data_IF_533804760147
#
_entry.id   IF_533804760147
#
_cell.length_a   1.000
_cell.length_b   1.000
_cell.length_c   1.000
_cell.angle_alpha   90.00
_cell.angle_beta   90.00
_cell.angle_gamma   90.00
#
_symmetry.space_group_name_H-M   'P 1'
#
loop_
_entity.id
_entity.type
_entity.pdbx_description
1 polymer ?
#
# COMPACT_ATOMS: atom_id res chain seq x y z
N UNK A 1 -25.34 28.46 11.16
CA UNK A 1 -25.42 26.94 11.11
C UNK A 1 -24.61 26.76 10.33
N UNK A 2 -23.42 25.48 10.67
CA UNK A 2 -22.23 25.22 10.79
C UNK A 2 -22.35 23.52 10.48
N UNK A 3 -22.77 23.51 9.04
CA UNK A 3 -23.29 21.98 8.45
C UNK A 3 -21.77 21.08 8.61
N UNK A 4 -21.42 19.92 9.35
CA UNK A 4 -20.07 18.95 9.06
C UNK A 4 -21.13 18.19 8.63
N UNK A 5 -19.66 17.85 7.35
CA UNK A 5 -20.19 17.15 6.59
C UNK A 5 -18.70 15.59 6.92
N UNK A 6 -19.52 14.68 6.92
CA UNK A 6 -18.17 13.86 7.31
C UNK A 6 -17.39 13.38 5.77
N UNK A 7 -16.11 13.11 6.57
CA UNK A 7 -15.35 13.04 5.43
C UNK A 7 -15.07 11.64 4.77
N UNK A 8 -15.41 11.47 3.29
CA UNK A 8 -15.25 10.51 2.83
C UNK A 8 -14.30 9.37 2.84
N UNK A 9 -13.10 10.11 2.30
CA UNK A 9 -11.81 9.58 2.32
C UNK A 9 -11.51 9.03 3.85
N UNK A 10 -11.48 9.30 5.15
CA UNK A 10 -11.85 9.11 6.41
C UNK A 10 -12.82 7.57 6.76
N UNK A 11 -13.89 7.91 5.90
CA UNK A 11 -14.63 6.76 6.02
C UNK A 11 -14.46 5.36 5.25
N UNK A 12 -13.89 5.62 4.26
CA UNK A 12 -12.91 4.34 3.86
C UNK A 12 -11.70 3.91 4.19
N UNK A 13 -11.09 4.89 4.95
CA UNK A 13 -10.23 4.88 5.33
C UNK A 13 -10.52 3.32 7.03
N UNK A 14 -11.69 3.79 7.42
CA UNK A 14 -12.27 2.98 8.45
C UNK A 14 -12.57 1.24 7.94
N UNK A 15 -13.30 2.02 6.83
CA UNK A 15 -13.96 0.16 6.54
C UNK A 15 -12.32 -0.82 5.92
N UNK A 16 -11.73 -0.18 5.22
CA UNK A 16 -10.95 -0.80 4.53
C UNK A 16 -10.15 -1.59 6.40
N UNK A 17 -9.63 -0.57 7.26
CA UNK A 17 -9.26 -1.24 8.34
C UNK A 17 -9.65 -2.12 9.03
N UNK A 18 -11.06 -1.91 9.27
CA UNK A 18 -12.16 -2.73 9.77
C UNK A 18 -11.74 -4.11 8.89
N UNK A 19 -12.27 -4.07 7.90
CA UNK A 19 -11.93 -4.83 6.98
C UNK A 19 -10.39 -5.99 6.82
N UNK A 20 -8.85 -5.39 6.88
CA UNK A 20 -8.22 -6.26 7.14
C UNK A 20 -7.87 -6.23 8.71
N UNK A 21 -8.29 -6.02 9.70
CA UNK A 21 -8.48 -6.30 11.38
C UNK A 21 -9.16 -7.64 11.07
N UNK A 22 -10.34 -7.59 10.44
CA UNK A 22 -11.28 -9.37 10.35
C UNK A 22 -10.36 -10.51 9.61
N UNK A 23 -9.57 -9.83 8.54
CA UNK A 23 -8.78 -10.62 8.33
C UNK A 23 -7.30 -11.10 8.36
N UNK A 24 -7.18 -12.06 9.44
CA UNK A 24 -5.84 -12.02 10.04
C UNK A 24 -4.63 -12.49 8.97
N UNK A 25 -5.28 -13.23 7.90
CA UNK A 25 -4.02 -14.40 6.98
C UNK A 25 -3.35 -13.03 5.94
N UNK A 26 -3.75 -12.08 6.24
CA UNK A 26 -2.44 -11.01 5.09
C UNK A 26 -1.62 -10.29 6.09
N UNK A 27 -2.29 -9.92 7.36
CA UNK A 27 -1.09 -9.35 8.58
C UNK A 27 -0.08 -9.52 8.36
N UNK A 28 0.37 -10.92 8.05
CA UNK A 28 2.05 -11.34 8.21
C UNK A 28 2.81 -10.79 6.80
N UNK A 29 2.01 -10.86 6.17
CA UNK A 29 2.09 -10.28 4.72
C UNK A 29 2.56 -9.13 4.96
N UNK A 30 1.42 -8.08 5.39
CA UNK A 30 1.63 -6.49 5.63
C UNK A 30 2.62 -5.65 6.66
N UNK A 31 3.07 -6.92 7.36
CA UNK A 31 4.35 -6.35 8.61
C UNK A 31 5.69 -6.20 7.99
N UNK A 32 5.80 -7.21 6.73
CA UNK A 32 7.18 -6.86 6.32
C UNK A 32 7.57 -5.92 5.24
N UNK A 33 6.33 -5.26 4.99
CA UNK A 33 6.40 -3.99 3.70
C UNK A 33 6.89 -2.82 5.00
N UNK A 34 6.65 -2.38 5.31
CA UNK A 34 7.25 -0.97 6.20
C UNK A 34 8.84 -1.20 6.38
N UNK A 35 9.35 -2.43 6.85
CA UNK A 35 10.46 -2.56 7.08
C UNK A 35 11.28 -2.32 5.85
N UNK A 36 10.49 -3.36 4.53
CA UNK A 36 11.29 -3.13 3.47
C UNK A 36 11.57 -1.60 2.78
N UNK A 37 10.33 -0.56 2.97
CA UNK A 37 10.22 0.83 2.91
C UNK A 37 11.01 1.36 3.67
N UNK A 38 11.30 0.86 4.70
CA UNK A 38 12.04 1.83 5.80
C UNK A 38 13.46 1.81 5.13
N UNK A 39 14.04 0.36 4.55
CA UNK A 39 15.37 0.02 4.15
C UNK A 39 15.57 0.76 3.20
N UNK A 40 14.95 0.99 1.99
CA UNK A 40 14.47 1.87 0.58
C UNK A 40 14.98 3.35 1.17
N UNK A 41 15.10 4.05 2.21
CA UNK A 41 15.40 5.16 2.83
C UNK A 41 16.44 5.18 3.64
N UNK A 42 17.00 4.43 4.25
CA UNK A 42 18.01 4.10 5.27
C UNK A 42 18.89 3.64 4.61
N UNK A 43 19.00 2.72 3.81
CA UNK A 43 20.21 1.40 3.57
C UNK A 43 20.82 1.81 2.25
N UNK A 44 22.11 3.10 1.79
CA UNK A 44 22.33 3.63 0.97
C UNK A 44 22.54 2.34 -0.43
N UNK A 45 23.12 0.97 0.48
CA UNK A 45 23.41 -0.09 -0.75
C UNK A 45 21.98 -0.44 -1.19
N UNK A 46 20.81 -0.26 -0.28
CA UNK A 46 19.59 -0.83 -0.83
C UNK A 46 18.83 -0.21 -1.76
N UNK A 47 18.98 1.11 -1.75
CA UNK A 47 19.01 2.21 -2.30
C UNK A 47 19.13 2.60 -3.62
N UNK A 48 20.88 2.11 -3.95
CA UNK A 48 21.42 2.26 -4.98
C UNK A 48 20.79 0.70 -5.83
N UNK A 49 20.61 -0.42 -5.17
CA UNK A 49 19.78 -1.31 -5.90
C UNK A 49 18.80 -1.01 -6.62
N UNK A 50 17.85 -0.41 -5.55
CA UNK A 50 16.54 0.08 -6.05
C UNK A 50 16.52 0.57 -7.63
N UNK A 51 17.38 2.08 -7.28
CA UNK A 51 18.10 2.68 -8.73
C UNK A 51 18.57 2.59 -9.75
N UNK A 52 19.45 1.15 -9.56
CA UNK A 52 19.43 0.46 -10.66
C UNK A 52 18.16 -0.26 -11.33
N UNK A 53 17.71 -0.37 -10.94
CA UNK A 53 16.05 -1.32 -11.23
C UNK A 53 15.41 -0.23 -11.82
N UNK A 54 15.38 1.43 -11.26
CA UNK A 54 14.76 2.49 -11.75
C UNK A 54 13.15 1.98 -11.01
N UNK A 55 13.15 2.07 -9.55
CA UNK A 55 12.18 1.56 -8.69
C UNK A 55 12.28 2.46 -7.85
N UNK A 56 11.00 2.97 -7.29
CA UNK A 56 11.19 3.92 -5.99
C UNK A 56 9.93 3.88 -5.32
N UNK A 57 10.57 3.15 -3.82
CA UNK A 57 9.72 2.90 -2.61
C UNK A 57 9.19 4.35 -1.79
N UNK A 58 8.21 4.41 -1.80
CA UNK A 58 7.67 5.62 -0.90
C UNK A 58 8.11 5.12 0.32
N UNK A 59 7.50 6.42 1.39
CA UNK A 59 7.91 6.14 2.80
C UNK A 59 5.94 5.68 2.93
N UNK A 60 6.17 4.74 3.84
CA UNK A 60 4.99 3.81 4.86
C UNK A 60 4.78 5.26 5.78
N UNK A 61 3.53 5.20 5.72
CA UNK A 61 2.28 6.33 6.65
C UNK A 61 1.31 5.23 7.46
N UNK A 62 2.20 5.18 8.83
CA UNK A 62 1.48 3.95 8.77
C UNK A 62 -0.21 4.11 9.52
N UNK A 63 -0.09 5.57 9.91
CA UNK A 63 -1.92 5.92 9.80
C UNK A 63 -2.83 5.86 8.71
N UNK A 64 -2.69 5.77 7.87
CA UNK A 64 -3.11 5.57 6.26
C UNK A 64 -2.71 4.69 5.45
N UNK A 65 -3.45 4.10 5.55
CA UNK A 65 -3.80 2.74 4.56
C UNK A 65 -3.21 2.91 2.82
N UNK A 66 -3.57 3.93 2.60
CA UNK A 66 -3.43 4.23 1.32
C UNK A 66 -1.82 4.22 0.95
N UNK A 67 -1.37 4.58 2.02
CA UNK A 67 0.33 4.70 1.70
C UNK A 67 1.20 2.95 2.08
N UNK A 68 0.37 2.22 2.29
CA UNK A 68 0.69 0.62 2.86
C UNK A 68 0.22 0.23 1.64
N UNK A 69 -0.79 0.92 0.52
CA UNK A 69 -1.02 0.32 -0.64
C UNK A 69 -0.29 0.86 -1.58
N UNK A 70 0.19 1.75 -1.35
CA UNK A 70 1.36 2.47 -2.30
C UNK A 70 2.55 1.65 -2.42
N UNK A 71 3.18 1.17 -0.71
CA UNK A 71 4.02 0.77 -1.01
C UNK A 71 4.35 -0.55 -1.11
N UNK A 72 3.04 -1.32 -1.17
CA UNK A 72 2.61 -2.78 -1.58
C UNK A 72 3.25 -2.57 -3.18
N UNK A 73 1.86 -1.87 -3.88
CA UNK A 73 2.20 -2.00 -4.93
C UNK A 73 3.50 -1.50 -6.11
N UNK A 74 4.55 -0.65 -4.98
CA UNK A 74 5.81 -0.48 -5.35
C UNK A 74 6.93 -2.05 -5.17
N UNK A 75 6.37 -2.23 -4.40
CA UNK A 75 7.42 -3.22 -4.00
C UNK A 75 7.24 -4.77 -4.78
N UNK A 76 5.74 -5.01 -5.59
CA UNK A 76 5.23 -5.82 -6.19
C UNK A 76 5.96 -5.96 -7.78
N UNK A 77 6.39 -4.61 -8.23
CA UNK A 77 7.51 -4.37 -9.40
C UNK A 77 8.68 -5.71 -9.37
N UNK A 78 9.36 -5.56 -8.45
CA UNK A 78 10.21 -5.96 -7.69
C UNK A 78 9.94 -7.54 -8.29
N UNK A 79 10.42 -8.93 -8.95
CA UNK A 79 9.91 -9.86 -9.03
C UNK A 79 10.34 -10.64 -7.30
N UNK A 80 10.13 -11.67 -6.70
CA UNK A 80 10.53 -12.21 -5.90
C UNK A 80 11.71 -12.75 -5.49
N UNK A 81 12.07 -13.36 -6.55
CA UNK A 81 13.50 -13.97 -6.57
C UNK A 81 14.77 -12.39 -6.79
N UNK A 82 14.35 -11.83 -7.43
CA UNK A 82 15.17 -10.45 -7.09
C UNK A 82 15.21 -9.58 -5.93
N UNK A 83 14.43 -9.40 -5.57
CA UNK A 83 13.93 -8.73 -3.77
C UNK A 83 14.65 -9.41 -3.07
N UNK A 84 14.31 -10.97 -2.69
CA UNK A 84 15.04 -11.65 -2.18
C UNK A 84 16.75 -11.80 -2.16
N UNK A 85 17.12 -12.05 -3.45
CA UNK A 85 18.33 -12.04 -3.57
C UNK A 85 19.24 -10.74 -3.05
N UNK A 86 18.81 -9.34 -2.83
CA UNK A 86 19.12 -8.51 -2.87
C UNK A 86 19.17 -8.24 -1.13
N UNK A 87 17.88 -9.04 -0.73
CA UNK A 87 18.02 -8.68 0.39
C UNK A 87 18.87 -10.04 1.46
N UNK A 88 19.37 -11.17 0.68
CA UNK A 88 20.39 -12.12 0.82
C UNK A 88 21.91 -11.70 1.16
N UNK A 89 22.09 -10.85 -0.28
CA UNK A 89 23.42 -10.11 -0.47
C UNK A 89 23.40 -9.14 0.61
N UNK A 90 22.66 -8.38 0.95
CA UNK A 90 22.68 -7.00 2.27
C UNK A 90 22.48 -7.90 3.24
N UNK A 91 22.22 -9.23 3.64
CA UNK A 91 22.76 -9.23 4.97
C UNK A 91 20.94 -9.54 5.81
N UNK A 92 19.80 -9.15 5.28
CA UNK A 92 18.42 -8.97 5.60
C UNK A 92 18.10 -10.03 5.49
N UNK A 93 18.52 -11.20 5.85
CA UNK A 93 17.56 -12.39 4.98
C UNK A 93 16.05 -12.36 6.51
N UNK A 94 15.92 -11.92 7.36
CA UNK A 94 14.54 -11.92 8.32
C UNK A 94 13.70 -10.97 7.58
N UNK A 95 13.42 -10.43 6.40
CA UNK A 95 12.72 -9.31 5.60
C UNK A 95 12.54 -10.41 4.31
N UNK A 96 13.55 -11.89 3.86
CA UNK A 96 13.09 -12.44 2.42
C UNK A 96 11.56 -12.67 2.89
N UNK A 97 11.10 -12.52 1.87
CA UNK A 97 9.21 -13.24 1.54
C UNK A 97 9.39 -14.22 0.84
N UNK A 98 7.95 -14.68 1.61
CA UNK A 98 7.89 -16.17 0.75
C UNK A 98 6.73 -15.94 -0.43
N UNK A 99 6.95 -16.72 -1.66
CA UNK A 99 6.35 -16.91 -2.67
C UNK A 99 4.49 -16.53 -1.90
N UNK A 100 4.38 -17.73 -1.38
CA UNK A 100 2.70 -16.91 -0.52
C UNK A 100 2.50 -15.60 0.07
N UNK A 101 3.13 -15.31 0.60
CA UNK A 101 2.90 -13.51 1.15
C UNK A 101 3.05 -12.86 0.05
N UNK A 102 3.89 -13.01 -0.93
CA UNK A 102 4.02 -11.69 -2.14
C UNK A 102 1.90 -12.25 -2.61
N UNK A 103 2.08 -13.63 -3.04
CA UNK A 103 1.12 -13.46 -3.60
C UNK A 103 -0.27 -12.76 -2.94
N UNK A 104 -0.51 -13.00 -1.72
CA UNK A 104 -0.98 -12.42 -0.82
C UNK A 104 -0.95 -11.01 -1.08
N UNK A 105 -0.18 -10.28 -0.89
CA UNK A 105 0.04 -8.75 -1.00
C UNK A 105 -0.53 -8.71 -2.95
N UNK A 106 -0.08 -9.19 -3.42
CA UNK A 106 -0.99 -9.40 -5.33
C UNK A 106 -2.47 -9.61 -5.05
N UNK A 107 -3.19 -10.13 -3.84
CA UNK A 107 -4.58 -10.01 -3.78
C UNK A 107 -5.27 -8.97 -3.14
N UNK A 108 -4.31 -8.40 -2.32
CA UNK A 108 -4.36 -7.11 -1.76
C UNK A 108 -4.28 -6.09 -2.44
N UNK A 109 -3.51 -5.63 -3.25
CA UNK A 109 -3.23 -4.60 -4.22
C UNK A 109 -4.85 -4.96 -5.41
N UNK A 110 -4.92 -6.17 -5.66
CA UNK A 110 -6.21 -6.25 -6.93
C UNK A 110 -7.49 -6.02 -6.04
N UNK A 111 -7.72 -6.00 -4.84
CA UNK A 111 -8.84 -5.77 -4.13
C UNK A 111 -9.42 -4.86 -3.93
N UNK A 112 -7.91 -4.19 -3.24
CA UNK A 112 -8.37 -2.61 -2.72
C UNK A 112 -7.86 -1.38 -3.32
N UNK A 113 -7.60 -2.03 -5.00
CA UNK A 113 -7.29 -0.91 -6.03
C UNK A 113 -8.28 0.65 -6.13
N UNK A 114 -9.60 -0.31 -5.90
CA UNK A 114 -10.71 0.69 -6.18
C UNK A 114 -10.88 1.86 -5.14
N UNK A 115 -10.65 1.16 -3.97
CA UNK A 115 -10.68 2.06 -2.74
C UNK A 115 -9.63 2.99 -2.62
N UNK A 116 -8.55 2.78 -3.20
CA UNK A 116 -7.35 3.56 -2.87
C UNK A 116 -7.71 4.56 -4.19
N UNK A 117 -8.06 4.11 -5.40
CA UNK A 117 -8.51 5.38 -6.52
C UNK A 117 -9.65 6.52 -6.05
N UNK A 118 -10.49 5.91 -5.06
CA UNK A 118 -11.27 6.80 -4.56
C UNK A 118 -10.95 7.42 -3.53
N UNK A 119 -10.04 7.01 -2.60
CA UNK A 119 -9.51 7.35 -1.57
C UNK A 119 -8.82 8.52 -2.69
N UNK A 120 -7.40 8.23 -3.47
CA UNK A 120 -7.15 9.27 -4.09
C UNK A 120 -7.88 10.56 -5.02
N UNK A 121 -8.66 10.13 -5.21
CA UNK A 121 -9.64 10.88 -6.07
C UNK A 121 -10.76 11.55 -5.16
N UNK A 122 -10.99 11.51 -4.19
CA UNK A 122 -12.22 12.15 -2.93
C UNK A 122 -10.83 13.28 -1.96
N UNK A 123 -9.60 13.05 -1.66
CA UNK A 123 -8.42 13.86 -1.05
C UNK A 123 -8.27 14.77 -2.60
N UNK A 124 -8.44 14.93 -3.35
CA UNK A 124 -8.13 16.47 -4.25
C UNK A 124 -8.80 17.58 -4.32
N UNK A 125 -7.73 18.44 -4.06
CA UNK A 125 -7.95 20.00 -3.80
C UNK A 125 -8.22 20.91 -4.54
N UNK A 126 -7.49 20.55 -5.95
CA UNK A 126 -7.41 21.48 -6.95
C UNK A 126 -8.64 21.14 -8.15
N UNK A 127 -9.39 20.17 -7.57
CA UNK A 127 -10.86 20.02 -8.58
C UNK A 127 -11.87 19.12 -8.08
N UNK A 128 -13.12 19.58 -8.62
CA UNK A 128 -14.13 19.58 -7.93
C UNK A 128 -14.04 17.79 -7.23
N UNK A 129 -14.11 17.26 -6.03
CA UNK A 129 -14.18 15.75 -5.29
C UNK A 129 -15.48 15.58 -4.87
N UNK A 130 -16.34 16.12 -4.16
CA UNK A 130 -17.83 15.60 -3.62
C UNK A 130 -18.39 14.84 -4.72
N UNK A 131 -18.48 15.22 -6.18
CA UNK A 131 -18.87 14.06 -7.80
C UNK A 131 -18.72 12.81 -7.59
N UNK A 132 -17.54 12.80 -7.26
CA UNK A 132 -16.69 11.26 -7.18
C UNK A 132 -17.08 10.27 -6.00
N UNK A 133 -17.92 11.00 -4.67
CA UNK A 133 -18.63 9.90 -3.64
C UNK A 133 -19.77 8.75 -4.59
N UNK A 134 -20.53 9.54 -4.72
CA UNK A 134 -21.49 7.91 -5.21
C UNK A 134 -20.77 7.66 -6.28
N UNK A 135 -20.64 7.73 -7.44
CA UNK A 135 -19.89 6.52 -8.29
C UNK A 135 -18.78 6.01 -7.66
N UNK A 136 -17.86 6.40 -6.12
CA UNK A 136 -16.92 5.29 -5.72
C UNK A 136 -17.64 4.48 -5.09
N UNK A 137 -18.38 4.81 -4.37
CA UNK A 137 -19.69 3.57 -3.21
C UNK A 137 -20.00 2.82 -4.76
N UNK A 138 -20.73 2.86 -5.86
CA UNK A 138 -21.08 2.16 -6.68
C UNK A 138 -20.24 1.04 -7.47
N UNK A 139 -19.03 2.14 -7.54
CA UNK A 139 -17.96 1.19 -7.90
C UNK A 139 -17.33 0.07 -7.49
N UNK A 140 -17.35 0.27 -6.05
CA UNK A 140 -16.75 -0.76 -4.83
C UNK A 140 -17.78 -1.82 -4.48
N UNK A 141 -19.12 -1.38 -4.61
CA UNK A 141 -20.23 -2.36 -4.08
C UNK A 141 -20.70 -3.58 -5.76
N UNK A 142 -20.63 -3.04 -6.57
CA UNK A 142 -21.55 -3.95 -7.96
C UNK A 142 -19.76 -4.31 -8.78
#
# INVERSE_FOLDING_TARGET
MRLKIPCFAHTIQLAVKDGLQATRSILAALETVPSIAKLAHTSTKFAEKLDLMKVSIPRAVITRWNSQFMCVKRILVISCIELNEILAQLKYKNLCSHARNLSMLQEFVALLSLFAEATTATQRQNSPSISFVAPSILAVLL
#
